data_IF_056639058891
#
_entry.id   IF_056639058891
#
_cell.length_a   1.000
_cell.length_b   1.000
_cell.length_c   1.000
_cell.angle_alpha   90.00
_cell.angle_beta   90.00
_cell.angle_gamma   90.00
#
_symmetry.space_group_name_H-M   'P 1'
#
loop_
_entity.id
_entity.type
_entity.pdbx_description
1 polymer ?
#
# COMPACT_ATOMS: atom_id res chain seq x y z
N UNK A 1 -2.53 15.99 -27.73
CA UNK A 1 -3.82 15.02 -28.18
C UNK A 1 -3.03 14.21 -29.20
N UNK A 2 -2.89 14.60 -29.98
CA UNK A 2 -2.00 14.05 -30.96
C UNK A 2 -0.94 12.37 -30.21
N UNK A 3 -0.22 12.61 -29.26
CA UNK A 3 0.57 11.76 -28.58
C UNK A 3 -0.16 11.03 -28.49
N UNK A 4 -1.52 10.94 -27.14
CA UNK A 4 -2.38 10.66 -26.68
C UNK A 4 -3.24 9.44 -27.84
N UNK A 5 -3.09 10.07 -28.72
CA UNK A 5 -4.32 9.52 -29.43
C UNK A 5 -3.17 8.30 -30.07
N UNK A 6 -2.22 8.32 -30.45
CA UNK A 6 -0.98 7.69 -30.90
C UNK A 6 -0.60 5.93 -29.73
N UNK A 7 -0.30 6.82 -28.54
CA UNK A 7 -0.63 5.96 -27.54
C UNK A 7 -1.97 4.80 -27.45
N UNK A 8 -3.07 5.56 -27.93
CA UNK A 8 -4.41 4.51 -27.67
C UNK A 8 -4.10 4.13 -28.80
N UNK A 9 -3.94 3.91 -29.90
CA UNK A 9 -3.26 3.51 -31.39
C UNK A 9 -2.44 2.59 -31.09
N UNK A 10 -1.67 2.01 -29.70
CA UNK A 10 -0.41 1.18 -29.02
C UNK A 10 0.60 1.69 -30.00
N UNK A 11 1.02 2.92 -30.69
CA UNK A 11 2.48 2.01 -31.39
C UNK A 11 3.51 3.69 -30.38
N UNK A 12 3.91 2.89 -29.09
CA UNK A 12 4.70 3.40 -28.05
C UNK A 12 5.61 4.07 -28.68
N UNK A 13 7.28 3.74 -29.32
CA UNK A 13 8.07 3.84 -29.96
C UNK A 13 7.19 4.98 -30.83
N UNK A 14 6.62 5.12 -31.57
CA UNK A 14 6.69 6.45 -32.27
C UNK A 14 5.99 7.72 -31.47
N UNK A 15 5.37 7.60 -30.29
CA UNK A 15 4.98 8.17 -29.27
C UNK A 15 6.08 8.92 -29.08
N UNK A 16 7.47 7.64 -28.05
CA UNK A 16 8.30 8.50 -27.78
C UNK A 16 8.97 9.27 -28.65
N UNK A 17 9.49 8.51 -29.67
CA UNK A 17 10.10 9.71 -30.72
C UNK A 17 9.65 10.64 -31.01
N UNK A 18 8.63 10.80 -31.13
CA UNK A 18 7.79 12.41 -31.10
C UNK A 18 7.57 13.07 -30.10
N UNK A 19 7.39 13.15 -28.93
CA UNK A 19 7.40 13.55 -27.64
C UNK A 19 9.15 13.96 -27.49
N UNK A 20 9.90 13.16 -27.78
CA UNK A 20 11.45 13.70 -27.79
C UNK A 20 11.55 15.13 -28.87
N UNK A 21 11.19 14.67 -29.78
CA UNK A 21 10.95 16.02 -30.85
C UNK A 21 10.71 17.19 -30.19
N UNK A 22 9.45 17.44 -29.46
CA UNK A 22 8.72 18.17 -28.78
C UNK A 22 9.34 18.78 -28.21
N UNK A 23 10.03 17.45 -27.06
CA UNK A 23 10.94 18.21 -25.81
C UNK A 23 12.00 18.85 -25.65
N UNK A 24 12.68 18.79 -27.40
CA UNK A 24 13.99 19.69 -27.19
C UNK A 24 13.04 21.28 -27.64
N UNK A 25 12.32 21.28 -27.77
CA UNK A 25 11.36 22.34 -27.97
C UNK A 25 10.36 23.17 -26.79
N UNK A 26 9.94 21.83 -26.13
CA UNK A 26 9.13 22.38 -24.68
C UNK A 26 9.81 21.68 -23.64
N UNK A 27 11.05 21.80 -23.30
CA UNK A 27 11.74 20.96 -22.36
C UNK A 27 10.66 21.01 -20.66
N UNK A 28 10.32 22.21 -20.53
CA UNK A 28 9.31 22.20 -18.79
C UNK A 28 7.89 22.48 -19.11
N UNK A 29 7.42 21.95 -20.50
CA UNK A 29 5.84 22.23 -20.51
C UNK A 29 4.99 21.07 -19.60
N UNK A 30 3.92 21.56 -19.38
CA UNK A 30 3.20 20.54 -18.34
C UNK A 30 3.04 19.57 -19.45
N UNK A 31 2.43 19.33 -20.28
CA UNK A 31 1.85 18.18 -20.92
C UNK A 31 3.29 17.52 -21.52
N UNK A 32 4.88 18.18 -21.75
CA UNK A 32 5.57 17.28 -21.92
C UNK A 32 6.51 16.18 -20.89
N UNK A 33 6.42 17.25 -20.31
CA UNK A 33 6.90 16.58 -18.52
C UNK A 33 5.91 15.35 -18.17
N UNK A 34 4.13 15.40 -18.65
CA UNK A 34 3.52 14.69 -17.98
C UNK A 34 3.73 13.13 -19.32
N UNK A 35 3.54 13.51 -20.09
CA UNK A 35 4.11 12.46 -21.32
C UNK A 35 5.11 11.62 -21.15
N UNK A 36 6.34 12.12 -20.87
CA UNK A 36 7.61 11.73 -20.68
C UNK A 36 7.66 10.89 -19.47
N UNK A 37 6.58 11.16 -18.21
CA UNK A 37 6.26 10.39 -17.14
C UNK A 37 5.14 9.35 -17.84
N UNK A 38 4.52 9.56 -18.44
CA UNK A 38 3.33 8.42 -18.79
C UNK A 38 3.65 7.29 -19.32
N UNK A 39 5.02 7.87 -20.49
CA UNK A 39 5.82 6.57 -21.70
C UNK A 39 6.86 5.85 -21.04
N UNK A 40 7.90 6.73 -20.04
CA UNK A 40 8.87 5.82 -19.59
C UNK A 40 8.58 4.15 -18.65
N UNK A 41 9.30 3.57 -18.96
CA UNK A 41 9.10 2.59 -18.39
C UNK A 41 9.94 2.13 -17.28
N UNK A 42 11.07 3.03 -17.15
CA UNK A 42 11.83 3.43 -15.41
C UNK A 42 10.73 4.34 -14.71
N UNK A 43 10.55 3.55 -13.63
CA UNK A 43 9.28 4.01 -12.61
C UNK A 43 10.46 5.34 -11.72
N UNK A 44 11.49 4.97 -11.85
CA UNK A 44 12.20 6.50 -10.84
C UNK A 44 12.42 7.52 -11.87
N UNK A 45 12.35 7.74 -13.02
CA UNK A 45 12.40 8.63 -14.18
C UNK A 45 11.08 9.28 -14.43
N UNK A 46 9.92 8.56 -14.49
CA UNK A 46 8.45 8.51 -13.97
C UNK A 46 8.49 9.36 -13.15
N UNK A 47 8.46 9.03 -11.87
CA UNK A 47 8.58 10.04 -11.00
C UNK A 47 9.51 11.49 -10.73
N UNK A 48 10.40 11.56 -11.45
CA UNK A 48 11.43 12.81 -11.51
C UNK A 48 9.97 13.32 -12.04
N UNK A 49 10.57 12.93 -12.89
CA UNK A 49 9.06 13.97 -14.27
C UNK A 49 7.84 13.83 -13.65
N UNK A 50 7.01 13.67 -12.85
CA UNK A 50 5.74 13.63 -12.37
C UNK A 50 6.02 14.70 -11.25
N UNK A 51 7.45 14.70 -10.46
CA UNK A 51 7.60 15.60 -9.35
C UNK A 51 8.01 16.90 -9.45
N UNK A 52 8.68 17.06 -11.48
CA UNK A 52 9.32 18.67 -11.68
C UNK A 52 7.67 18.67 -11.41
N UNK A 53 6.69 18.15 -12.68
CA UNK A 53 5.34 18.86 -12.70
C UNK A 53 4.84 19.44 -11.33
N UNK A 54 4.70 18.40 -10.88
CA UNK A 54 4.20 18.97 -9.30
C UNK A 54 4.59 20.02 -8.45
N UNK A 55 6.21 20.36 -8.44
CA UNK A 55 6.72 21.21 -7.96
C UNK A 55 6.41 22.94 -8.73
N UNK A 56 6.56 22.40 -9.84
CA UNK A 56 6.55 23.98 -11.08
C UNK A 56 5.46 24.43 -11.28
N UNK A 57 4.45 23.11 -11.22
CA UNK A 57 3.18 23.66 -11.85
C UNK A 57 1.69 22.95 -11.07
N UNK A 58 1.32 23.65 -9.94
CA UNK A 58 0.70 22.78 -8.83
C UNK A 58 -0.77 23.13 -9.52
N UNK A 59 -1.26 24.57 -10.51
CA UNK A 59 -2.51 24.25 -11.16
C UNK A 59 -2.59 23.86 -12.70
N UNK A 60 -1.52 22.83 -12.86
CA UNK A 60 -1.84 22.33 -14.15
C UNK A 60 -3.26 21.17 -14.34
N UNK A 61 -3.81 21.48 -15.43
CA UNK A 61 -5.00 20.42 -15.59
C UNK A 61 -4.44 18.75 -15.35
N UNK A 62 -3.50 18.37 -15.09
CA UNK A 62 -2.71 17.22 -14.51
C UNK A 62 -2.86 16.70 -13.40
N UNK A 63 -2.53 18.02 -12.87
CA UNK A 63 -2.22 18.36 -11.14
C UNK A 63 -3.09 17.08 -10.10
N UNK A 64 -4.19 16.66 -10.32
CA UNK A 64 -4.68 15.40 -9.69
C UNK A 64 -4.01 14.34 -9.99
N UNK A 65 -4.32 14.18 -11.63
CA UNK A 65 -3.73 13.04 -11.63
C UNK A 65 -2.07 12.52 -11.56
N UNK A 66 -1.40 13.68 -11.73
CA UNK A 66 0.06 13.69 -11.13
C UNK A 66 0.37 13.40 -9.46
N UNK A 67 -0.36 14.08 -8.55
CA UNK A 67 -0.30 13.71 -7.69
C UNK A 67 -0.72 12.03 -7.21
N UNK A 68 -1.72 11.57 -7.86
CA UNK A 68 -2.44 10.16 -7.83
C UNK A 68 -1.49 9.24 -8.20
N UNK A 69 -0.26 9.48 -9.43
CA UNK A 69 0.91 8.62 -10.03
C UNK A 69 1.84 8.68 -8.95
N UNK A 70 2.27 9.75 -8.05
CA UNK A 70 3.14 9.87 -7.40
C UNK A 70 3.00 8.94 -6.34
N UNK A 71 1.06 8.78 -5.68
CA UNK A 71 0.79 8.05 -4.44
C UNK A 71 0.96 6.76 -4.69
N UNK A 72 0.65 6.17 -6.45
CA UNK A 72 0.80 5.28 -6.59
C UNK A 72 2.26 4.31 -6.68
N UNK A 73 3.00 5.56 -6.98
CA UNK A 73 4.53 4.56 -6.84
C UNK A 73 4.76 4.83 -5.60
N UNK A 74 4.74 5.59 -4.95
CA UNK A 74 4.93 5.64 -3.05
C UNK A 74 4.38 3.97 -2.56
N UNK A 75 2.89 4.05 -2.76
CA UNK A 75 2.37 2.46 -2.59
C UNK A 75 3.37 1.50 -3.18
N UNK A 76 3.55 1.25 -4.35
CA UNK A 76 4.00 -0.02 -5.01
C UNK A 76 5.14 0.16 -4.24
N UNK A 77 5.94 0.98 -4.03
CA UNK A 77 7.44 0.72 -2.68
C UNK A 77 7.44 0.32 -2.27
N UNK A 78 5.87 0.69 -1.33
CA UNK A 78 5.72 -0.24 -0.16
C UNK A 78 5.72 1.29 1.25
N UNK A 79 5.96 2.57 0.74
CA UNK A 79 6.02 3.79 1.55
C UNK A 79 4.45 4.48 1.71
N UNK A 80 3.89 3.55 1.76
CA UNK A 80 2.36 3.85 2.61
C UNK A 80 2.38 5.10 3.35
N UNK A 81 3.22 6.04 3.75
CA UNK A 81 2.87 7.36 4.47
C UNK A 81 2.84 8.50 3.56
N UNK A 82 4.17 8.10 2.70
CA UNK A 82 4.17 8.76 1.44
C UNK A 82 2.60 8.52 0.44
N UNK A 83 2.58 7.22 0.23
CA UNK A 83 1.31 7.34 0.15
C UNK A 83 0.02 7.89 -0.01
N UNK A 84 0.04 7.55 1.18
CA UNK A 84 -1.32 7.98 1.90
C UNK A 84 -1.84 9.85 2.19
N UNK A 85 -0.35 10.35 2.46
CA UNK A 85 0.03 12.11 2.26
C UNK A 85 -0.46 12.62 0.97
N UNK A 86 -0.05 11.98 -0.19
CA UNK A 86 -0.10 12.38 -1.65
C UNK A 86 -1.58 12.03 -2.26
N UNK A 87 -2.18 10.71 -1.40
CA UNK A 87 -4.17 10.69 -1.90
C UNK A 87 -4.17 11.73 -1.00
N UNK A 88 -4.28 12.41 0.18
CA UNK A 88 -4.59 12.89 0.82
C UNK A 88 -4.92 14.38 0.12
N UNK A 89 -3.67 14.96 -0.75
CA UNK A 89 -3.74 16.85 -1.22
C UNK A 89 -4.61 16.40 -2.75
N UNK A 90 -4.98 15.29 -2.86
CA UNK A 90 -6.07 15.12 -3.78
C UNK A 90 -7.29 15.43 -3.32
N UNK A 91 -7.76 14.80 -1.82
CA UNK A 91 -9.31 14.91 -1.42
C UNK A 91 -9.36 16.52 -0.65
N UNK A 92 -8.00 16.97 -0.19
CA UNK A 92 -8.40 18.36 0.17
C UNK A 92 -8.42 19.31 -0.70
N UNK A 93 -7.18 19.59 -1.55
CA UNK A 93 -6.78 20.10 -2.55
C UNK A 93 -7.38 20.51 -3.73
N UNK A 94 -8.14 19.77 -4.60
CA UNK A 94 -8.98 19.07 -5.52
C UNK A 94 -10.06 18.30 -5.32
N UNK A 95 -11.43 18.81 -4.35
CA UNK A 95 -12.40 18.57 -4.05
C UNK A 95 -13.47 17.99 -4.92
N UNK A 96 -13.09 18.79 -6.34
CA UNK A 96 -14.06 17.92 -7.20
C UNK A 96 -13.32 17.15 -8.99
N UNK A 97 -11.91 16.67 -8.40
CA UNK A 97 -11.52 16.09 -8.89
C UNK A 97 -12.52 14.56 -9.41
N UNK A 98 -12.58 13.87 -10.54
CA UNK A 98 -12.74 12.21 -10.58
C UNK A 98 -12.05 11.39 -9.42
N UNK A 99 -10.75 11.98 -9.47
CA UNK A 99 -10.04 11.19 -8.63
C UNK A 99 -10.36 11.53 -7.14
N UNK A 100 -11.23 12.00 -6.69
CA UNK A 100 -11.63 12.80 -5.34
C UNK A 100 -11.78 11.28 -4.55
N UNK A 101 -12.72 10.63 -4.88
CA UNK A 101 -13.49 9.40 -4.01
C UNK A 101 -12.06 8.16 -4.12
N UNK A 102 -11.48 7.89 -5.09
CA UNK A 102 -10.56 6.68 -5.57
C UNK A 102 -9.55 7.17 -4.75
N UNK A 103 -8.72 8.54 -4.42
CA UNK A 103 -7.81 9.19 -3.74
C UNK A 103 -8.55 8.83 -2.28
N UNK A 104 -9.77 9.24 -1.67
CA UNK A 104 -10.05 9.13 -0.23
C UNK A 104 -9.99 7.44 -0.14
N UNK A 105 -10.21 6.31 -0.84
CA UNK A 105 -10.20 5.09 -0.55
C UNK A 105 -8.87 4.83 0.07
N UNK A 106 -7.94 5.40 -1.66
CA UNK A 106 -6.42 4.67 -1.19
C UNK A 106 -6.13 5.03 -0.37
N UNK A 107 -6.39 6.32 0.49
CA UNK A 107 -5.47 7.28 1.54
C UNK A 107 -6.47 5.98 3.12
N UNK A 108 -7.35 5.80 2.57
CA UNK A 108 -7.93 4.71 3.80
C UNK A 108 -7.18 3.82 3.96
N UNK A 109 -6.91 2.99 2.44
CA UNK A 109 -6.15 1.68 2.62
C UNK A 109 -4.71 1.64 3.23
N UNK A 110 -3.84 2.89 3.04
CA UNK A 110 -2.86 3.11 3.57
C UNK A 110 -3.26 3.05 5.34
N UNK A 111 -3.58 3.94 5.36
CA UNK A 111 -4.27 3.85 7.26
C UNK A 111 -4.49 2.14 7.34
N UNK A 112 -5.10 1.29 6.58
CA UNK A 112 -5.60 0.23 7.01
C UNK A 112 -4.05 -0.99 7.34
N UNK A 113 -2.89 -0.59 6.03
CA UNK A 113 -1.78 -0.98 5.43
C UNK A 113 -0.56 -0.64 6.65
N UNK A 114 -0.94 0.30 7.76
CA UNK A 114 -0.36 1.48 8.83
C UNK A 114 -1.14 0.64 9.65
N UNK A 115 -1.94 0.03 9.87
CA UNK A 115 -2.81 -0.89 11.18
C UNK A 115 -3.35 0.28 12.14
N UNK A 116 -4.03 1.57 11.16
CA UNK A 116 -4.55 2.69 11.75
C UNK A 116 -6.00 2.41 11.58
N UNK A 117 -6.51 1.20 12.23
CA UNK A 117 -8.46 0.62 11.86
C UNK A 117 -8.96 1.98 11.91
N UNK A 118 -9.27 2.63 13.36
CA UNK A 118 -10.18 3.45 13.82
C UNK A 118 -10.31 4.57 12.85
N UNK A 119 -9.08 5.04 12.38
CA UNK A 119 -8.71 6.12 11.00
C UNK A 119 -9.22 6.09 9.58
N UNK A 120 -8.98 4.29 9.25
CA UNK A 120 -9.16 3.52 8.46
C UNK A 120 -10.54 3.55 8.15
N UNK A 121 -11.45 3.44 9.26
CA UNK A 121 -13.00 2.49 9.40
C UNK A 121 -13.48 3.93 8.82
N UNK A 122 -12.81 4.95 9.87
CA UNK A 122 -14.00 6.25 9.68
C UNK A 122 -13.87 6.68 8.23
N UNK A 123 -12.76 6.70 7.72
CA UNK A 123 -12.49 7.39 6.43
C UNK A 123 -13.40 6.78 5.49
N UNK A 124 -13.44 5.22 5.34
CA UNK A 124 -14.30 4.04 4.68
C UNK A 124 -15.72 4.53 4.29
N UNK A 125 -16.26 4.88 5.79
CA UNK A 125 -17.47 4.81 6.15
C UNK A 125 -18.02 6.61 4.88
N UNK A 126 -16.88 6.92 5.27
CA UNK A 126 -17.44 8.68 4.29
C UNK A 126 -17.39 8.31 2.79
N UNK A 127 -15.93 8.03 2.61
CA UNK A 127 -16.25 6.78 1.54
C UNK A 127 -17.61 6.34 0.80
N UNK A 128 -17.94 5.31 1.48
CA UNK A 128 -19.72 4.32 1.04
C UNK A 128 -20.44 6.10 1.35
N UNK A 129 -20.33 6.30 1.70
CA UNK A 129 -21.71 7.62 2.35
C UNK A 129 -21.55 8.21 0.89
N UNK A 130 -20.22 9.00 0.33
CA UNK A 130 -20.45 9.98 -0.54
C UNK A 130 -20.07 9.12 -2.09
N UNK A 131 -19.80 8.10 -2.24
CA UNK A 131 -20.02 7.80 -3.24
C UNK A 131 -21.46 7.21 -3.83
N UNK A 132 -22.33 6.72 -2.80
CA UNK A 132 -24.11 6.64 -2.94
C UNK A 132 -24.33 7.70 -3.82
N UNK A 133 -23.90 8.86 -3.66
CA UNK A 133 -24.31 10.24 -4.09
C UNK A 133 -23.88 11.10 -5.86
N UNK A 134 -22.60 9.99 -6.01
CA UNK A 134 -22.80 10.39 -7.03
C UNK A 134 -21.72 8.97 -8.06
N UNK A 135 -21.91 9.11 -9.31
CA UNK A 135 -22.22 7.88 -10.58
C UNK A 135 -20.77 7.27 -10.21
N UNK A 136 -19.83 7.72 -9.35
CA UNK A 136 -18.16 7.18 -9.29
C UNK A 136 -18.26 5.54 -8.65
N UNK A 137 -18.60 5.21 -9.89
CA UNK A 137 -17.84 3.01 -9.93
C UNK A 137 -17.92 2.62 -8.44
N UNK A 138 -17.70 0.85 -8.44
CA UNK A 138 -17.55 -0.11 -8.59
C UNK A 138 -16.45 -0.33 -7.24
N UNK A 139 -15.60 0.80 -6.90
CA UNK A 139 -15.11 0.42 -6.00
C UNK A 139 -15.55 0.71 -4.64
N UNK A 140 -16.52 1.73 -4.00
CA UNK A 140 -17.29 1.63 -2.98
C UNK A 140 -18.24 0.39 -3.02
N UNK A 141 -18.91 -0.12 -3.96
CA UNK A 141 -19.24 -1.56 -3.77
C UNK A 141 -18.51 -2.52 -3.18
N UNK A 142 -17.40 -2.58 -3.06
CA UNK A 142 -16.62 -3.80 -2.51
C UNK A 142 -16.10 -3.82 -1.12
N UNK A 143 -15.95 -2.60 -0.79
CA UNK A 143 -16.06 -1.54 0.51
C UNK A 143 -16.99 -1.76 1.45
N UNK A 144 -18.51 -1.56 1.44
CA UNK A 144 -19.12 -2.21 2.80
C UNK A 144 -19.20 -3.58 3.25
N UNK A 145 -18.93 -4.74 2.54
CA UNK A 145 -18.63 -6.00 3.27
C UNK A 145 -17.27 -5.89 3.71
N UNK A 146 -15.97 -5.15 3.27
CA UNK A 146 -15.35 -5.23 4.34
C UNK A 146 -15.11 -3.85 5.08
N UNK A 147 -15.56 -3.45 5.54
CA UNK A 147 -16.35 -2.25 6.41
C UNK A 147 -16.91 -2.90 7.95
N UNK A 148 -18.03 -4.02 7.15
CA UNK A 148 -18.29 -4.66 8.15
C UNK A 148 -17.52 -5.71 8.20
N UNK A 149 -16.36 -6.26 7.71
CA UNK A 149 -15.51 -7.37 8.31
C UNK A 149 -14.32 -6.91 9.04
N UNK A 150 -14.11 -5.43 8.49
CA UNK A 150 -13.40 -4.55 9.85
C UNK A 150 -14.04 -4.16 11.12
N UNK A 151 -15.23 -4.14 11.19
CA UNK A 151 -16.34 -4.01 11.91
C UNK A 151 -16.41 -5.08 12.82
N UNK A 152 -16.41 -6.18 12.62
CA UNK A 152 -16.40 -7.44 13.15
C UNK A 152 -14.82 -7.83 13.92
N UNK A 153 -14.20 -7.39 13.53
CA UNK A 153 -12.55 -7.29 13.63
C UNK A 153 -12.19 -6.39 15.01
N UNK A 154 -12.62 -5.05 14.78
CA UNK A 154 -12.86 -4.41 16.39
C UNK A 154 -13.60 -4.97 17.39
N UNK A 155 -15.04 -5.66 16.82
CA UNK A 155 -15.37 -5.69 18.05
C UNK A 155 -14.94 -7.14 18.92
N UNK A 156 -14.10 -7.85 18.37
CA UNK A 156 -13.59 -8.40 18.70
C UNK A 156 -13.29 -8.13 20.30
N UNK A 157 -13.23 -8.15 21.13
CA UNK A 157 -12.92 -7.54 22.34
C UNK A 157 -12.22 -9.22 22.45
N UNK A 158 -10.89 -8.46 23.32
CA UNK A 158 -9.96 -9.36 24.09
C UNK A 158 -9.92 -10.34 24.76
N UNK A 159 -11.46 -11.11 24.61
CA UNK A 159 -12.27 -11.75 25.51
C UNK A 159 -12.43 -12.85 25.28
N UNK A 160 -12.04 -13.65 24.03
CA UNK A 160 -11.96 -14.95 23.73
C UNK A 160 -10.80 -15.50 23.72
N UNK A 161 -10.17 -15.38 25.09
CA UNK A 161 -8.50 -16.09 25.12
C UNK A 161 -8.30 -17.48 25.39
N UNK A 162 -9.24 -18.58 24.38
CA UNK A 162 -9.51 -19.32 24.11
C UNK A 162 -8.16 -19.48 22.83
N UNK A 163 -6.94 -20.45 23.77
CA UNK A 163 -6.15 -21.02 23.26
C UNK A 163 -5.00 -20.75 22.05
N UNK A 164 -4.76 -19.31 21.30
CA UNK A 164 -4.00 -18.82 20.81
C UNK A 164 -2.84 -18.44 20.94
N UNK A 165 -2.27 -19.17 21.86
CA UNK A 165 -0.73 -18.65 22.16
C UNK A 165 0.31 -19.61 21.65
N UNK A 166 1.36 -19.13 21.03
CA UNK A 166 2.22 -19.73 20.43
C UNK A 166 3.04 -20.48 21.76
N UNK A 167 3.39 -21.64 21.47
CA UNK A 167 3.79 -22.49 22.26
C UNK A 167 4.26 -21.95 23.18
N UNK A 168 4.15 -21.82 24.73
CA UNK A 168 5.03 -20.94 25.56
C UNK A 168 6.70 -21.95 25.66
N UNK A 169 7.96 -20.82 25.59
CA UNK A 169 9.34 -22.05 25.30
C UNK A 169 9.30 -23.00 25.85
N UNK A 170 9.69 -23.64 25.10
CA UNK A 170 10.38 -24.86 25.15
C UNK A 170 11.99 -24.52 25.40
N UNK A 171 13.01 -24.57 25.95
CA UNK A 171 14.12 -24.70 25.94
C UNK A 171 14.97 -24.32 24.55
N UNK A 172 15.81 -23.29 24.12
CA UNK A 172 16.71 -22.48 23.35
C UNK A 172 17.03 -23.68 22.43
N UNK A 173 16.62 -25.04 21.71
CA UNK A 173 17.39 -25.67 20.92
C UNK A 173 16.79 -26.21 19.49
N UNK A 174 15.49 -25.84 19.18
CA UNK A 174 15.37 -26.64 18.05
C UNK A 174 13.91 -25.47 17.64
N UNK A 175 14.24 -23.88 17.63
CA UNK A 175 13.35 -23.53 16.78
C UNK A 175 13.92 -23.01 15.52
N UNK A 176 13.48 -23.75 14.80
CA UNK A 176 13.55 -23.73 13.33
C UNK A 176 12.34 -22.65 12.18
N UNK A 177 11.46 -22.84 12.82
CA UNK A 177 10.49 -21.59 11.57
C UNK A 177 9.70 -20.80 12.52
N UNK A 178 9.08 -19.71 11.81
CA UNK A 178 8.32 -18.89 11.63
C UNK A 178 7.68 -18.00 10.97
N UNK A 179 5.88 -17.75 11.58
CA UNK A 179 5.20 -16.78 10.61
C UNK A 179 5.03 -15.56 10.12
N UNK A 180 5.95 -15.39 8.68
CA UNK A 180 5.70 -14.44 8.19
C UNK A 180 4.48 -13.46 7.65
N UNK A 181 4.24 -12.52 8.05
CA UNK A 181 3.03 -11.60 7.59
C UNK A 181 3.30 -10.49 6.92
N UNK A 182 4.55 -10.01 7.11
CA UNK A 182 4.84 -8.79 6.09
C UNK A 182 6.41 -8.88 5.92
N UNK A 183 6.89 -7.97 4.57
CA UNK A 183 8.22 -8.03 4.57
C UNK A 183 8.27 -6.21 3.54
N UNK A 184 8.54 -5.40 4.58
CA UNK A 184 8.84 -3.92 4.32
C UNK A 184 9.65 -3.19 3.96
N UNK A 185 10.30 -2.27 3.23
CA UNK A 185 10.91 -1.71 2.95
C UNK A 185 11.37 -0.57 3.87
N UNK A 186 10.15 0.28 4.60
CA UNK A 186 10.10 1.19 5.60
C UNK A 186 9.88 0.28 7.19
N UNK A 187 10.92 0.54 7.56
CA UNK A 187 11.23 -0.13 9.36
C UNK A 187 9.43 0.93 10.51
N UNK A 188 9.38 1.73 9.92
CA UNK A 188 8.39 2.16 10.78
C UNK A 188 6.89 1.35 10.20
N UNK A 189 6.65 1.20 9.36
CA UNK A 189 5.52 0.31 8.74
C UNK A 189 6.07 -1.38 8.78
N UNK A 190 6.89 -1.65 9.29
CA UNK A 190 7.01 -2.92 9.90
C UNK A 190 6.49 -3.06 11.81
N UNK A 191 6.84 -1.99 12.33
CA UNK A 191 6.52 -1.36 13.66
C UNK A 191 5.11 -1.41 13.73
N UNK A 192 4.56 -0.65 12.83
CA UNK A 192 3.11 -0.44 13.19
C UNK A 192 2.33 -1.95 12.85
N UNK A 193 2.53 -2.85 12.08
CA UNK A 193 2.42 -4.23 11.73
C UNK A 193 2.39 -5.16 13.07
N UNK A 194 3.76 -4.96 13.13
CA UNK A 194 3.82 -5.57 15.01
C UNK A 194 3.47 -5.14 15.75
N UNK A 195 3.50 -3.85 15.96
CA UNK A 195 2.32 -3.30 17.02
C UNK A 195 0.98 -3.50 17.25
N UNK A 196 0.55 -3.78 15.98
CA UNK A 196 -1.37 -4.03 15.54
C UNK A 196 -0.93 -5.61 16.08
N UNK A 197 -0.42 -6.52 15.94
CA UNK A 197 -0.99 -8.17 16.15
C UNK A 197 -0.01 -8.24 17.40
N UNK A 198 0.49 -7.23 18.13
CA UNK A 198 0.80 -7.28 19.64
C UNK A 198 -0.40 -6.98 20.76
N UNK A 199 -1.20 -5.80 19.94
CA UNK A 199 -2.56 -6.00 20.78
C UNK A 199 -3.26 -6.84 20.62
N UNK A 200 -3.45 -7.73 19.97
CA UNK A 200 -4.10 -9.43 20.14
C UNK A 200 -3.32 -10.23 20.42
N UNK A 201 -2.12 -9.96 21.56
CA UNK A 201 -1.80 -10.71 22.00
C UNK A 201 -0.76 -11.88 21.45
N UNK A 202 -0.66 -11.90 20.33
CA UNK A 202 0.47 -12.71 19.49
C UNK A 202 1.66 -12.41 19.54
N UNK A 203 2.66 -12.78 20.29
CA UNK A 203 3.94 -12.55 19.83
C UNK A 203 4.77 -12.19 18.91
N UNK A 204 5.26 -11.04 18.74
CA UNK A 204 5.53 -10.40 17.23
C UNK A 204 6.69 -9.61 17.28
N UNK A 205 7.22 -9.91 16.17
CA UNK A 205 8.82 -9.72 16.41
C UNK A 205 9.28 -9.05 14.50
N UNK A 206 10.33 -8.31 14.69
CA UNK A 206 10.59 -7.60 13.17
C UNK A 206 12.05 -8.41 13.07
N UNK A 207 12.52 -8.81 12.33
CA UNK A 207 13.55 -9.08 11.45
C UNK A 207 14.31 -8.29 10.30
N UNK A 208 15.21 -7.68 10.12
CA UNK A 208 15.62 -7.04 9.29
C UNK A 208 16.80 -8.01 8.71
N UNK A 209 16.84 -7.53 7.30
CA UNK A 209 18.07 -8.70 6.41
C UNK A 209 17.95 -7.61 5.22
N UNK A 210 19.36 -7.93 4.73
CA UNK A 210 20.33 -7.27 3.77
C UNK A 210 19.61 -7.77 2.16
N UNK A 211 18.89 -6.78 1.48
CA UNK A 211 19.15 -7.31 -0.19
C UNK A 211 20.14 -6.81 -0.83
N UNK A 212 19.39 -6.83 -2.00
CA UNK A 212 20.50 -6.05 -3.04
C UNK A 212 20.16 -4.62 -3.48
N UNK A 213 18.84 -4.17 -2.89
CA UNK A 213 18.14 -2.93 -2.89
C UNK A 213 17.96 -2.06 -1.92
N UNK A 214 18.21 -2.97 -0.52
CA UNK A 214 18.87 -1.95 0.68
C UNK A 214 18.60 -3.35 1.73
N UNK A 215 17.84 -3.04 2.97
CA UNK A 215 16.96 -3.50 4.22
C UNK A 215 16.24 -4.06 3.82
N UNK A 216 15.33 -4.89 4.66
CA UNK A 216 13.99 -5.15 4.34
C UNK A 216 13.97 -5.44 5.72
N UNK A 217 12.61 -5.35 6.23
CA UNK A 217 11.91 -5.09 7.55
C UNK A 217 10.79 -6.32 7.52
N UNK A 218 10.81 -7.86 7.90
CA UNK A 218 10.22 -8.98 7.90
C UNK A 218 9.74 -8.71 9.06
N UNK A 219 7.79 -8.69 9.08
CA UNK A 219 6.95 -8.86 10.81
C UNK A 219 6.98 -10.30 10.35
N UNK A 220 7.09 -11.16 11.66
CA UNK A 220 6.56 -12.25 12.26
C UNK A 220 5.70 -12.67 13.49
N UNK A 221 4.62 -13.17 12.99
CA UNK A 221 4.39 -14.29 14.34
C UNK A 221 4.65 -15.11 14.99
N UNK A 222 4.86 -15.49 15.88
CA UNK A 222 5.39 -16.63 16.95
C UNK A 222 6.51 -17.19 16.34
N UNK A 223 7.42 -18.16 16.83
CA UNK A 223 8.52 -19.01 16.81
C UNK A 223 7.61 -20.28 17.02
N UNK A 224 8.08 -21.55 16.31
CA UNK A 224 7.58 -22.66 16.12
C UNK A 224 8.89 -23.76 16.16
N UNK A 225 8.76 -24.83 16.92
CA UNK A 225 10.03 -25.80 16.41
C UNK A 225 9.69 -26.86 14.83
N UNK A 226 8.29 -26.83 15.01
CA UNK A 226 8.14 -27.52 13.58
C UNK A 226 7.08 -26.91 12.59
N UNK A 227 7.57 -27.10 11.33
CA UNK A 227 6.76 -26.29 10.19
C UNK A 227 5.37 -26.34 10.19
N UNK A 228 4.71 -28.04 10.79
CA UNK A 228 3.53 -27.90 10.95
C UNK A 228 2.56 -27.34 11.64
N UNK A 229 3.04 -26.93 13.10
CA UNK A 229 2.34 -26.14 14.60
C UNK A 229 2.69 -24.57 13.62
N UNK A 230 3.80 -24.34 13.30
CA UNK A 230 3.90 -22.91 11.82
C UNK A 230 2.71 -22.69 11.30
N UNK A 231 2.61 -23.86 10.24
CA UNK A 231 1.37 -23.97 9.44
C UNK A 231 -0.07 -23.67 9.81
N UNK A 232 -0.23 -24.37 10.89
CA UNK A 232 -1.44 -24.76 12.03
C UNK A 232 -1.91 -22.90 12.19
N UNK A 233 -0.73 -22.61 13.15
CA UNK A 233 -0.98 -20.96 13.69
C UNK A 233 -1.43 -20.08 12.29
N UNK A 234 -0.74 -20.18 11.26
CA UNK A 234 -0.42 -19.32 10.05
C UNK A 234 -1.83 -19.30 9.10
N UNK A 235 -2.50 -20.57 8.90
CA UNK A 235 -4.08 -20.57 8.77
C UNK A 235 -4.86 -20.23 9.61
N UNK A 236 -4.77 -20.36 10.78
CA UNK A 236 -6.21 -19.32 11.81
C UNK A 236 -5.52 -17.84 11.62
N UNK A 237 -4.49 -17.56 11.84
CA UNK A 237 -4.07 -16.06 11.66
C UNK A 237 -4.81 -15.83 10.10
N UNK A 238 -4.50 -16.71 9.11
CA UNK A 238 -5.23 -15.95 7.93
C UNK A 238 -6.85 -15.72 7.67
N UNK A 239 -7.34 -17.32 8.30
CA UNK A 239 -8.74 -16.87 8.59
C UNK A 239 -9.43 -15.54 9.19
N UNK A 240 -8.74 -15.54 10.61
CA UNK A 240 -8.87 -14.80 11.65
C UNK A 240 -8.74 -13.08 11.25
N UNK A 241 -7.74 -12.91 10.53
CA UNK A 241 -7.28 -11.84 10.12
C UNK A 241 -7.74 -10.91 8.57
N UNK A 242 -7.55 -12.44 7.59
CA UNK A 242 -8.04 -12.27 6.36
C UNK A 242 -6.60 -11.29 5.16
N UNK A 243 -5.46 -12.12 5.89
CA UNK A 243 -4.14 -11.71 5.68
C UNK A 243 -2.93 -13.28 4.74
N UNK A 244 -2.49 -12.67 3.75
CA UNK A 244 -1.68 -13.96 3.35
C UNK A 244 -0.17 -13.96 4.66
N UNK A 245 0.21 -15.19 4.56
CA UNK A 245 1.43 -15.16 5.26
C UNK A 245 2.38 -16.27 4.99
N UNK A 246 3.48 -16.43 5.36
CA UNK A 246 4.87 -17.65 4.29
C UNK A 246 5.18 -18.49 5.86
N UNK A 247 5.89 -19.17 5.47
CA UNK A 247 6.31 -20.17 6.37
C UNK A 247 8.13 -20.02 5.85
N UNK A 248 8.59 -18.75 7.60
CA UNK A 248 10.53 -19.13 7.20
C UNK A 248 11.07 -19.86 7.90
N UNK A 249 11.73 -20.45 7.16
CA UNK A 249 12.97 -21.17 7.82
C UNK A 249 13.87 -20.41 8.88
N UNK A 250 14.25 -20.40 10.09
CA UNK A 250 15.20 -19.95 10.82
C UNK A 250 16.19 -20.59 11.42
N UNK A 251 17.76 -19.82 10.37
CA UNK A 251 18.58 -20.77 11.15
C UNK A 251 18.94 -20.31 12.31
N UNK A 252 19.49 -21.17 13.19
CA UNK A 252 19.92 -20.95 14.59
C UNK A 252 21.61 -20.65 14.73
N UNK A 253 21.87 -19.31 14.61
CA UNK A 253 22.55 -18.46 15.07
C UNK A 253 23.63 -18.99 16.06
#
# INVERSE_FOLDING_TARGET
KQILHIVATENLPTARNRLDAIAKRYPSSPDVLYLQALLTENGDTALQNYTRLYSNNKASRFAPEVIYKIAQFNYAKGDYKRARLFFSHIVSDYPHSELRIQAQYFAAKMLLAQSQLDQAKSELKKVVKNSKNNETNDIAKEDPAYIDQLHNVTRATPADKSTIQPPVKKTNEEIRFAVQIGAFGDRENAISQRDYYKRFGYASEILAFKTRTGTLYRVILGRFATELEARRFGKQIQSLHNIKYRILKTTIN
#
